data_IF_566083810951
#
_entry.id   IF_566083810951
#
_cell.length_a   1.000
_cell.length_b   1.000
_cell.length_c   1.000
_cell.angle_alpha   90.00
_cell.angle_beta   90.00
_cell.angle_gamma   90.00
#
_symmetry.space_group_name_H-M   'P 1'
#
loop_
_entity.id
_entity.type
_entity.pdbx_description
1 polymer ?
#
# COMPACT_ATOMS: atom_id res chain seq x y z
N UNK A 1 4.30 30.94 6.91
CA UNK A 1 3.84 29.79 7.66
C UNK A 1 2.60 29.57 6.51
N UNK A 2 2.73 28.37 5.73
CA UNK A 2 1.84 28.24 5.04
C UNK A 2 0.50 27.85 5.66
N UNK A 3 -0.39 28.08 5.07
CA UNK A 3 -2.07 27.54 5.74
C UNK A 3 -1.90 26.12 5.86
N UNK A 4 -1.87 25.86 7.42
CA UNK A 4 -1.73 24.05 7.80
C UNK A 4 -3.26 23.47 6.99
N UNK A 5 -4.23 23.82 6.99
CA UNK A 5 -5.29 23.55 6.54
C UNK A 5 -5.29 23.12 5.13
N UNK A 6 -4.54 23.89 4.21
CA UNK A 6 -4.21 23.24 3.10
C UNK A 6 -3.20 22.20 3.02
N UNK A 7 -2.26 22.70 3.64
CA UNK A 7 -1.02 20.94 3.94
C UNK A 7 -1.78 19.85 4.16
N UNK A 8 -2.71 20.05 5.32
CA UNK A 8 -3.14 18.83 5.83
C UNK A 8 -4.21 18.36 4.52
N UNK A 9 -4.80 18.78 3.95
CA UNK A 9 -6.14 19.00 2.78
C UNK A 9 -5.29 17.88 1.44
N UNK A 10 -4.20 18.01 1.67
CA UNK A 10 -2.96 17.80 0.26
C UNK A 10 -2.17 16.23 0.98
N UNK A 11 -2.18 16.34 1.91
CA UNK A 11 -1.33 14.96 2.82
C UNK A 11 -2.74 13.99 2.77
N UNK A 12 -3.90 14.51 3.21
CA UNK A 12 -5.11 13.74 3.24
C UNK A 12 -5.25 13.27 1.77
N UNK A 13 -5.37 14.08 0.62
CA UNK A 13 -5.45 13.28 -0.59
C UNK A 13 -4.17 12.68 -1.17
N UNK A 14 -3.17 13.03 -0.82
CA UNK A 14 -2.09 12.12 -1.36
C UNK A 14 -2.15 10.74 -0.36
N UNK A 15 -2.59 10.52 0.64
CA UNK A 15 -2.71 9.32 1.52
C UNK A 15 -3.66 8.92 0.61
N UNK A 16 -5.04 8.62 0.48
CA UNK A 16 -5.95 8.19 0.04
C UNK A 16 -5.95 7.98 -1.06
N UNK A 17 -5.00 8.57 -2.13
CA UNK A 17 -4.68 8.35 -3.50
C UNK A 17 -3.48 7.00 -3.31
N UNK A 18 -2.74 7.11 -2.84
CA UNK A 18 -1.46 6.13 -3.15
C UNK A 18 -1.98 4.96 -2.80
N UNK A 19 -2.97 5.09 -1.28
CA UNK A 19 -3.27 3.90 -0.59
C UNK A 19 -4.36 3.08 -2.28
N UNK A 20 -5.22 4.08 -2.31
CA UNK A 20 -6.24 3.29 -3.64
C UNK A 20 -5.60 2.81 -4.65
N UNK A 21 -4.41 2.65 -4.76
CA UNK A 21 -3.42 2.04 -5.55
C UNK A 21 -3.06 1.27 -5.26
N UNK A 22 -1.92 1.03 -3.71
CA UNK A 22 -1.21 0.20 -3.33
C UNK A 22 -1.74 -0.91 -2.35
N UNK A 23 -2.74 -0.53 -2.11
CA UNK A 23 -3.41 -1.84 -1.20
C UNK A 23 -4.20 -2.86 -2.13
N UNK A 24 -4.83 -1.77 -3.34
CA UNK A 24 -5.04 -3.81 -4.27
C UNK A 24 -3.89 -4.21 -5.15
N UNK A 25 -2.83 -3.33 -5.32
CA UNK A 25 -1.56 -4.19 -5.54
C UNK A 25 -1.33 -5.36 -5.04
N UNK A 26 -0.97 -4.83 -3.18
CA UNK A 26 -0.37 -5.54 -2.75
C UNK A 26 -1.26 -6.85 -2.15
N UNK A 27 -2.56 -6.52 -1.97
CA UNK A 27 -3.53 -7.48 -1.49
C UNK A 27 -3.72 -8.37 -2.63
N UNK A 28 -3.50 -7.87 -4.47
CA UNK A 28 -3.70 -8.97 -5.44
C UNK A 28 -2.34 -9.28 -4.95
N UNK A 29 -1.20 -9.19 -5.19
CA UNK A 29 -0.06 -9.80 -5.51
C UNK A 29 -0.10 -11.14 -3.99
N UNK A 30 -0.47 -10.92 -3.12
CA UNK A 30 -0.21 -11.68 -1.70
C UNK A 30 -1.27 -12.80 -1.97
N UNK A 31 -2.64 -12.37 -2.85
CA UNK A 31 -3.48 -13.54 -3.05
C UNK A 31 -2.89 -14.52 -4.59
N UNK A 32 -2.47 -13.94 -4.73
CA UNK A 32 -1.62 -14.60 -6.68
C UNK A 32 -0.63 -14.72 -6.75
N UNK A 33 0.07 -14.89 -5.27
CA UNK A 33 1.61 -15.33 -5.00
C UNK A 33 1.71 -16.64 -4.88
N UNK A 34 1.57 -17.44 -4.44
CA UNK A 34 1.08 -18.98 -4.68
C UNK A 34 1.35 -19.80 -6.27
N UNK A 35 0.32 -19.16 -7.15
CA UNK A 35 0.00 -19.38 -8.69
C UNK A 35 1.74 -18.56 -9.26
N UNK A 36 1.51 -17.34 -8.75
CA UNK A 36 3.12 -16.69 -9.31
C UNK A 36 4.05 -17.51 -9.24
N UNK A 37 4.43 -17.67 -7.78
CA UNK A 37 5.37 -18.99 -7.77
C UNK A 37 5.67 -19.84 -8.29
N UNK A 38 4.59 -20.88 -8.08
CA UNK A 38 4.91 -22.07 -9.07
C UNK A 38 4.62 -21.89 -10.79
N UNK A 39 4.05 -20.56 -11.12
CA UNK A 39 4.45 -20.37 -12.74
C UNK A 39 6.26 -19.84 -13.08
N UNK A 40 7.11 -18.96 -11.78
CA UNK A 40 7.90 -18.26 -12.32
C UNK A 40 9.24 -19.49 -12.10
N UNK A 41 8.90 -20.30 -11.10
CA UNK A 41 10.29 -20.94 -9.84
C UNK A 41 9.99 -21.89 -9.74
N UNK A 42 8.91 -23.01 -9.99
CA UNK A 42 8.21 -24.18 -9.78
C UNK A 42 8.37 -24.99 -7.94
N UNK A 43 7.46 -25.87 -8.28
CA UNK A 43 6.94 -25.82 -6.67
C UNK A 43 8.23 -25.88 -5.42
N UNK A 44 9.55 -26.12 -5.33
CA UNK A 44 10.54 -26.08 -4.85
C UNK A 44 10.48 -24.82 -4.16
N UNK A 45 10.14 -24.05 -4.63
CA UNK A 45 10.41 -22.29 -3.84
C UNK A 45 9.02 -22.29 -3.12
N UNK A 46 7.94 -22.63 -3.13
CA UNK A 46 6.53 -23.00 -2.80
C UNK A 46 6.91 -22.53 -1.00
N UNK A 47 8.14 -22.72 -0.45
CA UNK A 47 8.47 -22.61 0.88
C UNK A 47 8.60 -20.55 0.75
N UNK A 48 8.83 -19.96 -0.53
CA UNK A 48 9.21 -18.18 -0.38
C UNK A 48 7.39 -17.55 -0.42
N UNK A 49 6.17 -18.14 -0.65
CA UNK A 49 4.96 -17.87 -0.10
C UNK A 49 4.34 -16.87 0.73
N UNK A 50 4.59 -17.57 1.97
CA UNK A 50 4.41 -16.84 3.55
C UNK A 50 5.16 -15.72 3.38
N UNK A 51 6.50 -15.28 3.69
CA UNK A 51 7.70 -14.41 2.75
C UNK A 51 7.13 -13.18 2.32
N UNK A 52 6.54 -13.94 1.10
CA UNK A 52 5.70 -12.83 0.17
C UNK A 52 4.38 -12.03 0.38
N UNK A 53 3.40 -12.87 1.62
CA UNK A 53 2.19 -12.38 2.17
C UNK A 53 2.82 -11.26 3.31
N UNK A 54 3.78 -11.88 3.92
CA UNK A 54 4.39 -10.60 5.02
C UNK A 54 4.43 -9.59 4.41
N UNK A 55 5.76 -10.05 3.24
CA UNK A 55 5.97 -8.25 2.88
C UNK A 55 4.70 -7.24 2.28
N UNK A 56 4.09 -8.26 1.61
CA UNK A 56 2.34 -7.39 1.15
C UNK A 56 2.18 -6.58 1.92
N UNK A 57 2.11 -7.27 3.25
CA UNK A 57 1.28 -6.84 4.35
C UNK A 57 2.04 -5.41 4.90
N UNK A 58 3.50 -6.02 5.10
CA UNK A 58 3.99 -4.84 5.82
C UNK A 58 4.09 -3.55 4.86
N UNK A 59 4.31 -3.99 3.39
CA UNK A 59 4.55 -2.75 2.58
C UNK A 59 3.32 -2.07 1.97
N UNK A 60 1.92 -2.60 2.25
CA UNK A 60 0.87 -2.09 1.63
C UNK A 60 0.77 -0.62 2.37
N UNK A 61 1.40 -0.43 3.70
CA UNK A 61 1.00 0.99 4.49
C UNK A 61 2.23 1.97 4.20
N UNK A 62 3.16 1.41 3.44
CA UNK A 62 4.51 2.53 3.00
C UNK A 62 3.88 3.74 2.73
N UNK A 63 2.93 4.02 2.07
CA UNK A 63 2.45 5.45 1.74
C UNK A 63 1.91 6.21 2.76
N UNK A 64 1.37 5.97 3.87
CA UNK A 64 1.20 6.80 5.42
C UNK A 64 2.30 6.44 6.02
N UNK A 65 3.66 5.45 6.09
CA UNK A 65 4.70 5.94 6.42
C UNK A 65 5.21 7.32 6.03
N UNK A 66 5.06 7.07 4.44
CA UNK A 66 6.65 8.53 3.92
C UNK A 66 5.26 9.83 3.82
N UNK A 67 4.18 9.66 3.42
CA UNK A 67 3.26 10.55 3.48
C UNK A 67 3.02 11.43 5.47
N UNK A 68 3.35 10.86 6.11
CA UNK A 68 3.03 11.27 7.66
C UNK A 68 4.97 11.92 7.91
N UNK A 69 5.93 10.95 6.78
CA UNK A 69 7.20 11.77 7.74
C UNK A 69 7.87 12.74 6.46
N UNK A 70 7.23 13.23 5.30
CA UNK A 70 7.18 14.02 4.19
C UNK A 70 6.22 15.53 4.67
N UNK A 71 5.37 15.50 5.99
CA UNK A 71 4.79 16.53 6.68
C UNK A 71 5.55 17.34 7.23
N UNK A 72 6.25 16.20 7.95
CA UNK A 72 7.21 16.84 9.49
C UNK A 72 8.41 17.25 8.91
N UNK A 73 9.25 17.26 7.40
CA UNK A 73 10.49 16.94 6.84
C UNK A 73 9.73 18.57 6.24
N UNK A 74 8.60 18.80 5.73
CA UNK A 74 7.99 19.74 4.61
C UNK A 74 7.78 21.08 5.90
N UNK A 75 7.38 20.73 7.31
CA UNK A 75 7.40 21.50 8.32
C UNK A 75 8.58 22.41 8.92
N UNK A 76 10.06 21.91 8.33
CA UNK A 76 11.41 22.37 8.82
C UNK A 76 11.25 21.11 10.12
N UNK A 77 10.49 20.09 10.73
CA UNK A 77 10.84 19.58 11.78
C UNK A 77 11.69 18.57 11.83
N UNK A 78 12.82 18.73 11.35
CA UNK A 78 13.37 17.52 10.74
C UNK A 78 14.30 16.73 11.90
N UNK A 79 14.43 17.97 13.07
CA UNK A 79 14.47 17.15 14.39
C UNK A 79 13.46 16.09 14.96
N UNK A 80 11.98 16.39 14.17
CA UNK A 80 11.32 15.02 15.14
C UNK A 80 11.49 14.04 14.45
N UNK A 81 11.23 14.08 12.80
CA UNK A 81 11.92 13.20 12.00
C UNK A 81 13.35 12.38 12.38
N UNK A 82 14.31 12.71 12.60
CA UNK A 82 15.40 11.97 13.56
C UNK A 82 15.06 11.51 14.57
N UNK A 83 14.57 11.98 15.72
CA UNK A 83 13.89 11.11 16.59
C UNK A 83 13.01 10.09 16.38
N UNK A 84 11.95 10.23 15.90
CA UNK A 84 11.38 9.03 15.39
C UNK A 84 12.17 7.44 14.74
N UNK A 85 12.83 8.11 13.59
CA UNK A 85 13.82 7.10 13.03
C UNK A 85 14.85 6.45 14.17
N UNK A 86 15.52 7.35 14.83
CA UNK A 86 16.25 6.38 16.07
C UNK A 86 15.58 5.50 16.72
N UNK A 87 13.82 6.03 17.26
CA UNK A 87 13.21 5.21 18.11
C UNK A 87 12.99 4.07 17.25
N UNK A 88 12.36 4.00 16.10
CA UNK A 88 11.93 2.70 15.14
C UNK A 88 13.60 2.09 14.71
N UNK A 89 14.74 2.29 14.37
CA UNK A 89 15.77 1.74 14.46
C UNK A 89 15.76 0.74 15.87
N UNK A 90 16.47 1.44 16.78
CA UNK A 90 16.18 0.92 18.13
C UNK A 90 15.39 -0.25 18.73
N UNK A 91 14.07 -0.25 18.03
CA UNK A 91 13.05 -1.19 18.55
C UNK A 91 13.15 -2.30 17.43
N UNK A 92 13.72 -2.24 15.94
CA UNK A 92 13.79 -3.00 14.98
C UNK A 92 14.94 -4.03 15.31
N UNK A 93 16.57 -3.12 15.96
CA UNK A 93 17.29 -4.07 16.19
C UNK A 93 16.91 -4.82 17.72
N UNK A 94 16.43 -4.52 18.53
CA UNK A 94 15.92 -5.66 19.76
C UNK A 94 15.20 -6.47 18.71
N UNK A 95 14.12 -6.54 17.98
CA UNK A 95 13.52 -7.34 17.74
C UNK A 95 14.17 -7.72 16.96
N UNK A 96 15.00 -7.85 15.92
CA UNK A 96 16.00 -8.80 15.11
C UNK A 96 16.90 -9.22 16.11
N UNK A 97 17.63 -8.97 16.94
CA UNK A 97 18.31 -9.88 18.19
C UNK A 97 17.33 -10.60 18.80
N UNK A 98 16.27 -10.47 18.92
CA UNK A 98 15.60 -11.71 19.74
C UNK A 98 14.86 -12.56 18.85
N UNK A 99 14.57 -12.18 17.40
CA UNK A 99 13.91 -13.06 16.23
C UNK A 99 14.89 -14.04 15.48
N UNK A 100 16.33 -13.57 15.38
CA UNK A 100 17.35 -14.21 15.21
C UNK A 100 17.45 -15.70 15.51
N UNK A 101 16.64 -15.83 16.91
CA UNK A 101 16.83 -16.75 17.76
C UNK A 101 16.20 -17.96 17.14
N UNK A 102 15.11 -17.89 16.63
CA UNK A 102 13.93 -18.71 16.33
C UNK A 102 14.00 -18.88 14.67
N UNK A 103 14.78 -18.39 14.24
CA UNK A 103 14.77 -18.85 12.22
C UNK A 103 14.59 -17.51 11.79
N UNK A 104 14.92 -17.60 10.52
CA UNK A 104 14.36 -16.74 9.42
C UNK A 104 12.85 -16.62 9.43
N UNK A 105 12.18 -17.37 9.60
CA UNK A 105 10.71 -17.19 9.27
C UNK A 105 10.23 -16.21 10.55
N UNK A 106 10.80 -16.60 11.92
CA UNK A 106 10.79 -15.85 12.70
C UNK A 106 11.19 -13.97 12.34
N UNK A 107 12.38 -13.99 11.77
CA UNK A 107 12.62 -12.67 11.61
C UNK A 107 11.57 -11.73 10.75
N UNK A 108 10.80 -12.58 9.52
CA UNK A 108 9.72 -12.38 8.59
C UNK A 108 8.53 -11.83 9.52
N UNK A 109 8.37 -12.43 10.08
CA UNK A 109 7.20 -12.35 10.47
C UNK A 109 7.11 -11.08 11.85
N UNK A 110 8.31 -10.61 12.49
CA UNK A 110 8.77 -9.52 13.44
C UNK A 110 8.46 -8.11 12.37
N UNK A 111 8.55 -8.05 11.11
CA UNK A 111 8.00 -7.41 10.07
C UNK A 111 6.50 -6.49 10.36
N UNK A 112 6.04 -7.64 10.42
CA UNK A 112 4.17 -6.92 10.85
C UNK A 112 4.25 -6.19 11.37
N UNK A 113 4.79 -6.94 13.22
CA UNK A 113 4.62 -5.71 14.29
C UNK A 113 5.31 -4.45 14.21
N UNK A 114 6.32 -4.28 14.02
CA UNK A 114 7.35 -3.45 13.26
C UNK A 114 6.85 -2.78 12.23
N UNK A 115 6.08 -2.71 11.42
CA UNK A 115 5.10 -2.28 10.53
C UNK A 115 4.06 -1.20 10.97
N UNK A 116 3.41 -2.40 11.75
CA UNK A 116 2.43 -1.19 12.70
C UNK A 116 3.04 -0.14 13.99
N UNK A 117 3.60 -0.79 14.16
CA UNK A 117 4.57 0.30 15.41
C UNK A 117 5.06 1.58 14.60
N UNK A 118 5.69 1.22 13.84
CA UNK A 118 6.68 2.61 12.75
C UNK A 118 5.05 3.24 12.58
N UNK A 119 4.20 2.72 11.88
CA UNK A 119 3.10 3.61 11.89
C UNK A 119 2.65 4.44 12.41
N UNK A 120 2.30 3.92 13.87
CA UNK A 120 1.84 4.73 15.10
C UNK A 120 2.77 5.91 15.41
N UNK A 121 4.20 5.16 15.64
CA UNK A 121 5.13 6.32 15.76
C UNK A 121 5.42 7.20 14.62
N UNK A 122 5.02 7.17 13.51
CA UNK A 122 5.22 8.40 12.81
C UNK A 122 3.58 9.04 12.05
N UNK A 123 2.49 8.45 12.92
CA UNK A 123 1.31 9.32 12.79
C UNK A 123 1.19 10.42 14.02
N UNK A 124 2.09 9.86 15.17
CA UNK A 124 1.42 10.61 16.23
C UNK A 124 1.96 12.26 16.76
N UNK A 125 3.21 12.17 15.64
CA UNK A 125 3.62 14.03 15.93
C UNK A 125 2.30 14.49 14.89
N UNK A 126 1.37 14.30 13.65
CA UNK A 126 0.51 14.71 13.01
C UNK A 126 -0.70 15.19 13.61
N UNK A 127 -0.67 14.54 14.76
CA UNK A 127 -1.93 14.60 15.53
C UNK A 127 -1.44 16.38 15.99
N UNK A 128 -0.38 16.71 16.68
CA UNK A 128 -0.22 18.08 17.21
C UNK A 128 -0.22 19.31 15.93
N UNK A 129 0.56 18.97 15.14
CA UNK A 129 1.17 19.63 13.77
C UNK A 129 0.07 20.03 12.65
N UNK A 130 -1.16 18.85 12.62
CA UNK A 130 -1.84 19.36 11.95
C UNK A 130 -3.11 18.78 12.13
N UNK A 131 -3.70 18.30 13.34
CA UNK A 131 -5.08 18.38 13.96
C UNK A 131 -5.21 16.66 13.05
N UNK A 132 -4.61 15.78 12.64
CA UNK A 132 -4.55 15.00 11.68
C UNK A 132 -4.52 13.38 12.55
N UNK A 133 -5.17 13.26 13.54
CA UNK A 133 -5.11 12.34 14.30
C UNK A 133 -4.97 11.01 13.22
N UNK A 134 -4.58 9.53 14.18
CA UNK A 134 -4.34 8.35 13.33
C UNK A 134 -5.85 8.11 12.79
N UNK A 135 -7.20 8.08 13.68
CA UNK A 135 -8.41 8.11 13.95
C UNK A 135 -8.90 7.98 12.46
N UNK A 136 -8.58 9.70 12.05
CA UNK A 136 -8.74 10.10 10.74
C UNK A 136 -7.88 9.57 9.29
N UNK A 137 -6.41 9.28 9.95
CA UNK A 137 -5.72 8.39 8.85
C UNK A 137 -6.37 7.25 8.46
N UNK A 138 -6.85 6.18 9.26
CA UNK A 138 -7.62 5.28 8.74
C UNK A 138 -9.40 5.15 8.17
N UNK A 139 -9.82 6.12 8.27
CA UNK A 139 -11.25 6.83 7.71
C UNK A 139 -10.55 6.89 6.66
N UNK A 140 -9.46 7.67 5.76
CA UNK A 140 -8.79 8.07 4.66
C UNK A 140 -8.49 7.12 3.91
N UNK A 141 -7.71 5.83 4.74
CA UNK A 141 -7.76 4.48 4.01
C UNK A 141 -8.59 3.48 3.78
N UNK A 142 -10.13 3.21 5.00
CA UNK A 142 -10.65 2.45 4.93
C UNK A 142 -11.34 2.19 3.53
N UNK A 143 -11.60 3.16 2.81
CA UNK A 143 -12.35 2.56 1.52
C UNK A 143 -11.78 1.72 0.79
N UNK A 144 -10.40 2.07 0.26
CA UNK A 144 -9.49 1.47 -0.30
C UNK A 144 -9.23 0.02 0.23
N UNK A 145 -9.34 0.21 1.95
CA UNK A 145 -8.70 -1.32 2.50
C UNK A 145 -9.89 -2.23 2.18
N UNK A 146 -11.10 -1.64 2.46
CA UNK A 146 -12.37 -2.35 2.38
C UNK A 146 -12.53 -2.95 0.55
N UNK A 147 -12.31 -2.09 -0.18
CA UNK A 147 -12.52 -2.90 -1.88
C UNK A 147 -11.58 -3.59 -2.13
N UNK A 148 -10.22 -3.39 -1.71
CA UNK A 148 -8.75 -4.30 -2.31
C UNK A 148 -9.08 -5.80 -0.85
N UNK A 149 -9.86 -5.45 -0.04
CA UNK A 149 -10.33 -7.24 0.57
C UNK A 149 -11.37 -7.59 0.48
N UNK A 150 -12.88 -6.93 -0.76
CA UNK A 150 -13.82 -7.75 -1.39
C UNK A 150 -12.62 -8.50 -2.78
N UNK A 151 -12.04 -7.43 -3.52
CA UNK A 151 -11.23 -7.91 -4.65
C UNK A 151 -10.35 -9.13 -3.96
N UNK A 152 -9.93 -9.47 -3.10
CA UNK A 152 -8.96 -10.46 -2.98
C UNK A 152 -9.60 -11.40 -2.44
N UNK A 153 -10.18 -11.54 -2.01
CA UNK A 153 -11.59 -12.19 -1.63
C UNK A 153 -12.08 -12.73 -2.87
N UNK A 154 -12.24 -12.58 -4.02
CA UNK A 154 -13.15 -12.91 -5.20
C UNK A 154 -11.85 -13.46 -6.07
N UNK A 155 -10.88 -12.60 -6.10
CA UNK A 155 -9.29 -13.10 -6.57
C UNK A 155 -8.62 -14.72 -6.15
N UNK A 156 -8.88 -14.71 -4.37
CA UNK A 156 -8.68 -16.01 -4.14
C UNK A 156 -9.82 -17.05 -4.51
N UNK A 157 -11.24 -16.83 -4.72
CA UNK A 157 -12.01 -17.57 -5.01
C UNK A 157 -12.12 -18.44 -6.63
N UNK A 158 -11.26 -17.20 -7.31
CA UNK A 158 -11.03 -17.00 -8.55
C UNK A 158 -9.96 -18.98 -8.40
N UNK A 159 -8.96 -18.31 -7.90
CA UNK A 159 -7.64 -19.38 -8.02
C UNK A 159 -8.00 -21.01 -7.43
N UNK A 160 -9.36 -21.13 -6.66
CA UNK A 160 -9.61 -22.37 -6.70
C UNK A 160 -10.14 -23.13 -7.95
N UNK A 161 -9.99 -22.76 -9.04
CA UNK A 161 -10.27 -22.61 -10.36
C UNK A 161 -9.40 -23.96 -10.97
N UNK A 162 -9.81 -25.26 -11.38
CA UNK A 162 -9.22 -26.44 -11.56
C UNK A 162 -8.02 -26.19 -13.45
N UNK A 163 -7.80 -24.98 -13.29
CA UNK A 163 -7.08 -24.65 -14.38
C UNK A 163 -5.64 -24.33 -14.41
N UNK A 164 -4.90 -24.71 -15.19
CA UNK A 164 -3.31 -24.52 -15.58
C UNK A 164 -3.19 -23.29 -15.16
N UNK A 165 -1.50 -23.38 -14.36
CA UNK A 165 -1.12 -22.13 -13.53
C UNK A 165 -1.28 -20.36 -14.13
N UNK A 166 -0.79 -20.60 -15.97
CA UNK A 166 -0.95 -19.59 -16.67
C UNK A 166 -2.26 -18.97 -16.76
N UNK A 167 -3.11 -19.54 -17.31
CA UNK A 167 -4.46 -19.43 -17.22
C UNK A 167 -5.52 -19.05 -15.94
N UNK A 168 -5.52 -19.79 -14.64
CA UNK A 168 -5.01 -19.31 -13.40
C UNK A 168 -4.73 -17.88 -13.14
N UNK A 169 -3.59 -17.94 -13.75
CA UNK A 169 -2.86 -16.27 -12.95
C UNK A 169 -3.47 -15.71 -13.89
N UNK A 170 -4.02 -15.35 -15.10
CA UNK A 170 -4.78 -14.65 -16.29
C UNK A 170 -6.00 -14.37 -15.36
N UNK A 171 -7.10 -15.33 -15.05
CA UNK A 171 -8.10 -14.96 -14.73
C UNK A 171 -8.25 -14.12 -13.50
N UNK A 172 -7.40 -14.60 -12.46
CA UNK A 172 -7.10 -14.01 -11.19
C UNK A 172 -6.32 -12.51 -11.41
N UNK A 173 -6.02 -12.08 -12.05
CA UNK A 173 -5.48 -10.38 -12.62
C UNK A 173 -6.80 -9.44 -13.20
N UNK A 174 -7.30 -10.57 -14.32
CA UNK A 174 -8.10 -9.85 -14.99
C UNK A 174 -9.66 -9.72 -13.78
N UNK A 175 -10.04 -10.48 -12.94
CA UNK A 175 -11.17 -10.74 -12.28
C UNK A 175 -11.02 -9.67 -10.86
N UNK A 176 -9.53 -9.81 -10.38
CA UNK A 176 -9.03 -8.35 -9.31
C UNK A 176 -9.70 -7.26 -10.21
N UNK A 177 -8.38 -6.80 -11.38
CA UNK A 177 -9.10 -5.74 -11.60
C UNK A 177 -10.37 -5.31 -12.25
N UNK A 178 -11.49 -5.86 -12.90
CA UNK A 178 -12.44 -5.95 -13.05
C UNK A 178 -13.30 -5.41 -11.84
N UNK A 179 -13.38 -6.41 -10.60
CA UNK A 179 -13.55 -6.21 -9.48
C UNK A 179 -13.04 -5.20 -8.92
N UNK A 180 -12.29 -4.63 -8.53
CA UNK A 180 -11.84 -3.55 -7.96
C UNK A 180 -12.56 -2.15 -8.99
N UNK A 181 -12.05 -2.28 -9.97
CA UNK A 181 -12.58 -0.97 -11.26
C UNK A 181 -14.25 -0.42 -10.88
N UNK A 182 -14.68 -2.08 -10.59
CA UNK A 182 -16.55 -2.26 -10.84
C UNK A 182 -16.77 -1.63 -9.43
N UNK A 183 -16.21 -2.07 -8.22
CA UNK A 183 -16.37 -1.53 -6.65
C UNK A 183 -16.31 0.09 -6.73
N UNK A 184 -15.04 0.43 -7.08
CA UNK A 184 -14.40 2.02 -7.34
C UNK A 184 -15.70 2.99 -8.16
N UNK A 185 -16.61 2.59 -9.19
CA UNK A 185 -17.37 3.63 -9.89
C UNK A 185 -18.44 3.28 -8.91
N UNK A 186 -19.01 2.26 -8.19
CA UNK A 186 -19.95 1.82 -7.85
C UNK A 186 -19.95 2.63 -5.82
N UNK A 187 -19.12 2.75 -5.71
CA UNK A 187 -18.84 3.72 -4.38
C UNK A 187 -18.25 5.12 -4.44
N UNK A 188 -18.41 5.53 -5.94
CA UNK A 188 -18.16 7.07 -6.31
C UNK A 188 -16.76 7.47 -5.50
N UNK A 189 -15.60 6.92 -5.89
CA UNK A 189 -14.49 7.17 -4.37
C UNK A 189 -13.34 8.11 -5.27
N UNK A 190 -13.55 9.43 -4.37
CA UNK A 190 -12.62 10.55 -5.01
C UNK A 190 -11.68 9.92 -5.43
N UNK A 191 -10.74 9.52 -4.97
CA UNK A 191 -9.40 8.54 -5.44
C UNK A 191 -9.63 8.25 -7.05
N UNK A 192 -10.70 7.18 -7.14
CA UNK A 192 -10.98 7.49 -8.55
C UNK A 192 -11.26 8.21 -9.48
N UNK A 193 -12.41 9.06 -9.07
CA UNK A 193 -12.04 10.15 -9.70
C UNK A 193 -10.74 10.91 -10.07
N UNK A 194 -10.18 11.71 -9.26
CA UNK A 194 -9.07 12.20 -9.46
C UNK A 194 -7.97 11.59 -10.48
N UNK A 195 -7.55 10.34 -10.24
CA UNK A 195 -6.61 9.26 -10.94
C UNK A 195 -7.30 8.69 -12.42
N UNK A 196 -8.61 8.88 -12.72
CA UNK A 196 -9.19 9.07 -14.03
C UNK A 196 -9.16 10.41 -14.95
N UNK A 197 -9.57 11.56 -13.84
CA UNK A 197 -9.70 12.89 -14.92
C UNK A 197 -8.00 12.88 -14.98
N UNK A 198 -6.79 12.87 -14.47
CA UNK A 198 -5.29 13.11 -14.57
C UNK A 198 -4.56 11.79 -16.05
N UNK A 199 -4.95 10.83 -15.78
CA UNK A 199 -5.01 9.49 -16.71
C UNK A 199 -5.49 10.16 -18.18
N UNK A 200 -7.02 10.65 -18.18
CA UNK A 200 -7.51 11.21 -19.75
C UNK A 200 -6.78 12.31 -19.88
N UNK A 201 -6.20 13.58 -18.66
CA UNK A 201 -5.31 14.63 -18.98
C UNK A 201 -4.15 14.48 -19.77
N UNK A 202 -3.22 13.20 -18.93
CA UNK A 202 -1.79 12.73 -19.53
C UNK A 202 -1.92 12.48 -20.90
N UNK A 203 -3.44 11.40 -21.09
CA UNK A 203 -3.42 11.03 -22.49
C UNK A 203 -3.93 11.87 -23.82
N UNK A 204 -4.65 12.85 -23.47
CA UNK A 204 -4.87 13.87 -23.81
C UNK A 204 -3.32 14.98 -24.45
N UNK A 205 -3.01 15.36 -23.18
CA UNK A 205 -1.57 16.32 -23.75
C UNK A 205 -0.58 15.14 -24.70
N UNK A 206 -0.54 14.30 -23.97
CA UNK A 206 0.67 13.18 -25.38
C UNK A 206 0.36 13.42 -26.70
N UNK A 207 -1.11 13.20 -26.96
CA UNK A 207 -2.24 12.95 -28.04
C UNK A 207 -1.49 14.39 -28.76
N UNK A 208 -1.52 15.92 -28.22
CA UNK A 208 -1.27 16.80 -28.56
C UNK A 208 0.01 17.30 -28.96
N UNK A 209 1.04 16.69 -28.26
CA UNK A 209 2.61 16.18 -28.31
C UNK A 209 2.52 15.55 -29.65
N UNK A 210 1.93 14.73 -30.21
CA UNK A 210 2.23 13.75 -31.20
C UNK A 210 1.78 14.19 -32.45
N UNK A 211 0.79 14.88 -32.26
CA UNK A 211 -0.01 15.48 -33.56
C UNK A 211 0.79 16.88 -33.90
N UNK A 212 1.67 17.80 -32.64
CA UNK A 212 2.08 18.77 -32.97
C UNK A 212 3.65 18.33 -34.09
N UNK A 213 4.09 17.17 -34.20
CA UNK A 213 5.40 16.53 -34.89
C UNK A 213 5.17 16.40 -36.53
N UNK A 214 3.30 16.04 -36.84
CA UNK A 214 3.28 16.03 -37.67
C UNK A 214 2.96 17.30 -38.74
#
# INVERSE_FOLDING_TARGET
>A
IGDKSKLRELVRKSISISTYLIFPAMTGLAVVSSTLVQLLYTDVWSAAVPYMWIGCFSYAFWPLHTANLQVIQAMGRSDISLKLEIIKKAVTVICLIWSIRYGVFAVAVCALPLSIFSLLVNSFPNKSLLNYPFRMQLADIFPALWMSGVMGCCVFLAGGLPLGNFLKLSVQLVTGGMIYLFLSVLTHNQSFIYVKTRAIGLCRKKRERTGAVK
#
